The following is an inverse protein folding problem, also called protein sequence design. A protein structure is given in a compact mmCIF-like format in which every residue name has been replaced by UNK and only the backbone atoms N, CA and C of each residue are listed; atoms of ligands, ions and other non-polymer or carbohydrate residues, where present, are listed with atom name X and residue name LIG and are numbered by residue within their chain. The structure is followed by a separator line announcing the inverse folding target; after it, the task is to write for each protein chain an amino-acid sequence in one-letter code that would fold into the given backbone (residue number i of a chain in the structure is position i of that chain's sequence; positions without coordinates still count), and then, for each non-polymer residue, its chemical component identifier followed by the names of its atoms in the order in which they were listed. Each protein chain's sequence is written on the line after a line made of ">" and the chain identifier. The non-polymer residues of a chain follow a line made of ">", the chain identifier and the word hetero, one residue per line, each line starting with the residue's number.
data_IF_577050399799
#
_entry.id   IF_577050399799
#
_cell.length_a   1.000
_cell.length_b   1.000
_cell.length_c   1.000
_cell.angle_alpha   90.00
_cell.angle_beta   90.00
_cell.angle_gamma   90.00
#
_symmetry.space_group_name_H-M   'P 1'
#
loop_
_entity.id
_entity.type
_entity.pdbx_description
1 polymer ?
#
# COMPACT_ATOMS: atom_id res chain seq x y z
N UNK A 1 -14.77 -1.95 5.86
CA UNK A 1 -13.57 -1.21 5.12
C UNK A 1 -12.12 -0.33 6.24
N UNK A 2 -11.66 -0.86 7.09
CA UNK A 2 -10.72 -0.01 7.60
C UNK A 2 -9.95 -1.07 8.40
N UNK A 3 -8.29 -1.55 7.71
CA UNK A 3 -7.49 -2.48 8.11
C UNK A 3 -6.60 -2.69 7.04
N UNK A 4 -6.34 -1.21 6.09
CA UNK A 4 -5.07 -1.89 5.00
C UNK A 4 -3.91 -0.88 5.70
N UNK A 5 -4.48 0.10 6.06
CA UNK A 5 -3.67 1.46 6.78
C UNK A 5 -2.77 1.12 7.67
N UNK A 6 -3.24 0.18 8.79
CA UNK A 6 -2.30 -0.61 9.82
C UNK A 6 -1.28 -1.46 9.12
N UNK A 7 -1.66 -2.18 8.19
CA UNK A 7 -0.81 -3.44 7.49
C UNK A 7 0.25 -2.32 6.46
N UNK A 8 -0.35 -1.59 5.72
CA UNK A 8 0.89 -0.87 5.19
C UNK A 8 1.60 0.47 6.03
N UNK A 9 1.46 0.74 7.07
CA UNK A 9 1.85 1.10 8.34
C UNK A 9 3.47 0.14 8.74
N UNK A 10 2.67 -0.84 9.08
CA UNK A 10 3.50 -1.88 9.37
C UNK A 10 4.73 -2.22 8.28
N UNK A 11 3.83 -2.85 7.34
CA UNK A 11 5.46 -2.80 6.23
C UNK A 11 5.74 -1.46 5.85
N UNK A 12 5.49 -0.72 5.84
CA UNK A 12 6.52 0.32 5.21
C UNK A 12 7.55 0.73 7.10
N UNK A 13 6.83 0.72 8.08
CA UNK A 13 8.51 0.88 8.98
C UNK A 13 9.44 -0.53 9.09
N UNK A 14 8.78 -1.86 8.77
CA UNK A 14 9.73 -2.59 8.78
C UNK A 14 10.48 -2.73 7.70
N UNK A 15 10.33 -2.43 6.36
CA UNK A 15 11.22 -2.28 4.93
C UNK A 15 12.21 -0.91 5.40
N UNK A 16 11.79 0.49 6.17
CA UNK A 16 12.28 1.45 6.37
C UNK A 16 13.66 1.29 7.37
N UNK A 17 13.35 0.32 8.58
CA UNK A 17 14.39 0.26 9.90
C UNK A 17 15.08 -0.90 9.47
N UNK A 18 14.62 -1.53 8.79
CA UNK A 18 15.76 -3.00 8.17
C UNK A 18 16.41 -2.51 7.71
N UNK A 19 16.26 -1.60 6.53
CA UNK A 19 17.29 -0.73 5.38
C UNK A 19 17.88 -0.23 6.19
N UNK A 20 17.38 1.17 7.38
CA UNK A 20 18.80 1.67 7.79
C UNK A 20 19.61 0.74 9.01
N UNK A 21 18.95 -0.29 9.98
CA UNK A 21 19.74 -1.09 10.37
C UNK A 21 20.85 -1.67 9.91
N UNK A 22 20.76 -1.87 8.22
CA UNK A 22 21.51 -2.80 7.82
C UNK A 22 22.55 -2.14 7.08
N UNK A 23 22.05 -0.28 7.01
CA UNK A 23 23.28 0.41 6.52
C UNK A 23 23.87 0.83 7.59
N UNK A 24 23.63 1.12 9.10
CA UNK A 24 24.40 1.33 10.05
C UNK A 24 25.23 0.38 10.88
N UNK A 25 24.27 -1.25 10.22
CA UNK A 25 25.71 -1.70 10.43
C UNK A 25 26.81 -2.45 9.47
N UNK A 26 26.90 -1.94 8.07
CA UNK A 26 27.60 -2.41 7.60
C UNK A 26 28.60 -1.26 7.88
N UNK A 27 28.21 0.27 8.42
CA UNK A 27 29.17 1.58 8.46
C UNK A 27 29.93 1.10 9.80
N UNK A 28 29.21 0.31 10.94
CA UNK A 28 29.98 -0.07 12.12
C UNK A 28 31.29 -1.05 12.15
N UNK A 29 30.79 -2.07 10.80
CA UNK A 29 32.20 -2.97 10.34
C UNK A 29 33.20 -2.03 9.85
N UNK A 30 32.73 -1.30 8.69
CA UNK A 30 33.69 -0.34 8.00
C UNK A 30 34.52 0.29 9.01
N UNK A 31 34.20 0.27 10.32
CA UNK A 31 34.82 1.56 11.49
C UNK A 31 35.35 0.80 11.89
N UNK A 32 35.31 -0.55 12.12
CA UNK A 32 35.85 -1.76 13.10
C UNK A 32 35.25 -1.42 14.33
N UNK A 33 34.25 -0.93 14.58
CA UNK A 33 33.34 -0.91 16.14
C UNK A 33 32.50 -2.64 16.32
N UNK A 34 32.19 -3.17 15.04
CA UNK A 34 31.47 -4.43 14.84
C UNK A 34 32.25 -5.54 14.82
N UNK A 35 32.49 -6.66 15.01
CA UNK A 35 33.35 -7.77 14.16
C UNK A 35 32.74 -8.50 13.41
N UNK A 36 33.85 -9.13 12.57
CA UNK A 36 32.59 -9.38 10.99
C UNK A 36 32.00 -10.82 11.44
N UNK A 37 32.31 -11.76 12.55
CA UNK A 37 31.27 -12.60 13.19
C UNK A 37 29.98 -11.77 13.59
N UNK A 38 30.20 -10.80 14.52
CA UNK A 38 28.50 -10.15 14.99
C UNK A 38 27.99 -9.51 13.74
N UNK A 39 28.70 -9.20 12.90
CA UNK A 39 28.12 -8.80 11.17
C UNK A 39 27.32 -9.84 10.64
N UNK A 40 27.87 -10.91 10.72
CA UNK A 40 27.70 -11.77 9.50
C UNK A 40 26.31 -12.84 10.20
N UNK A 41 26.51 -12.46 11.73
CA UNK A 41 25.14 -13.23 12.54
C UNK A 41 24.00 -12.10 12.06
N UNK A 42 24.20 -10.86 12.44
CA UNK A 42 23.21 -9.66 12.66
C UNK A 42 22.78 -8.90 11.21
N UNK A 43 23.04 -9.06 10.12
CA UNK A 43 22.86 -9.10 8.85
C UNK A 43 22.47 -10.08 8.31
N UNK A 44 22.43 -11.59 8.65
CA UNK A 44 21.52 -12.99 8.12
C UNK A 44 20.03 -12.35 8.89
N UNK A 45 19.70 -12.22 9.79
CA UNK A 45 18.84 -11.94 10.80
C UNK A 45 17.60 -10.80 10.05
N UNK A 46 18.46 -9.21 9.82
CA UNK A 46 18.18 -8.50 8.99
C UNK A 46 17.53 -8.83 7.79
N UNK A 47 18.32 -9.58 7.10
CA UNK A 47 17.81 -10.36 5.68
C UNK A 47 16.91 -10.81 5.29
N UNK A 48 16.64 -11.35 6.74
CA UNK A 48 15.68 -12.26 6.73
C UNK A 48 14.03 -11.61 7.01
N UNK A 49 14.41 -10.58 8.06
CA UNK A 49 13.45 -9.40 8.46
C UNK A 49 12.93 -8.61 6.97
N UNK A 50 13.93 -7.87 6.35
CA UNK A 50 13.91 -7.76 4.79
C UNK A 50 12.86 -8.22 4.25
N UNK A 51 13.26 -9.86 3.69
CA UNK A 51 13.01 -10.62 2.60
C UNK A 51 11.26 -11.29 3.04
N UNK A 52 10.82 -11.20 4.35
CA UNK A 52 9.22 -10.97 4.65
C UNK A 52 8.45 -9.80 4.95
N UNK A 53 9.31 -8.86 4.99
CA UNK A 53 9.09 -7.61 4.58
C UNK A 53 8.37 -7.26 3.23
N UNK A 54 8.93 -7.53 2.22
CA UNK A 54 9.13 -7.42 1.07
C UNK A 54 8.23 -8.73 0.41
N UNK A 55 7.71 -9.37 0.88
CA UNK A 55 6.73 -10.54 0.67
C UNK A 55 5.41 -9.60 1.03
N UNK A 56 5.46 -9.21 2.18
CA UNK A 56 4.10 -8.62 2.54
C UNK A 56 3.63 -7.29 1.99
N UNK A 57 4.89 -6.41 1.53
CA UNK A 57 4.79 -5.41 0.60
C UNK A 57 4.01 -6.05 -1.04
N UNK A 58 4.78 -6.96 -1.08
CA UNK A 58 4.08 -7.54 -2.74
C UNK A 58 2.51 -8.03 -2.46
N UNK A 59 1.93 -8.80 -1.05
CA UNK A 59 0.88 -9.22 -1.31
C UNK A 59 0.18 -8.02 -0.78
N UNK A 60 0.71 -6.82 0.21
CA UNK A 60 -0.44 -6.12 0.02
C UNK A 60 -0.42 -4.61 -0.83
N UNK A 61 0.47 -4.88 -1.99
CA UNK A 61 0.19 -4.38 -3.31
C UNK A 61 -0.92 -4.93 -3.91
N UNK A 62 -0.93 -6.06 -4.21
CA UNK A 62 -1.43 -6.63 -5.05
C UNK A 62 -3.25 -6.39 -4.29
N UNK A 63 -3.26 -6.20 -3.40
CA UNK A 63 -4.78 -6.29 -2.82
C UNK A 63 -5.28 -4.90 -2.52
N UNK A 64 -4.07 -4.17 -2.35
CA UNK A 64 -4.78 -2.46 -3.00
C UNK A 64 -4.84 -2.47 -4.22
N UNK A 65 -4.49 -3.00 -5.47
CA UNK A 65 -4.62 -2.90 -6.37
C UNK A 65 -6.05 -3.56 -6.94
N UNK A 66 -6.16 -4.83 -6.16
CA UNK A 66 -7.68 -4.96 -6.89
C UNK A 66 -8.70 -4.21 -5.96
N UNK A 67 -8.77 -3.67 -4.87
CA UNK A 67 -9.75 -3.11 -4.11
C UNK A 67 -9.80 -1.78 -5.18
N UNK A 68 -8.73 -1.17 -5.28
CA UNK A 68 -8.75 -0.03 -6.34
C UNK A 68 -9.54 -0.23 -7.31
N UNK A 69 -9.46 -1.13 -8.33
CA UNK A 69 -10.03 -1.84 -9.49
C UNK A 69 -11.85 -1.89 -9.02
N UNK A 70 -11.92 -2.30 -8.02
CA UNK A 70 -13.32 -2.60 -7.69
C UNK A 70 -14.29 -1.17 -7.31
N UNK A 71 -13.28 -0.25 -6.49
CA UNK A 71 -13.71 0.94 -6.27
C UNK A 71 -14.01 1.65 -7.96
N UNK A 72 -12.84 1.78 -8.84
CA UNK A 72 -13.26 2.52 -9.73
C UNK A 72 -14.65 2.10 -10.65
N UNK A 73 -14.47 0.59 -10.39
CA UNK A 73 -16.14 -0.09 -10.79
C UNK A 73 -17.03 0.75 -10.26
N UNK A 74 -17.00 0.80 -8.78
CA UNK A 74 -18.04 1.31 -7.96
C UNK A 74 -18.66 2.59 -8.16
N UNK A 75 -17.41 3.57 -8.44
CA UNK A 75 -17.79 5.14 -8.77
C UNK A 75 -18.33 5.22 -10.41
N UNK A 76 -17.96 4.18 -11.13
CA UNK A 76 -18.64 4.45 -12.68
C UNK A 76 -19.84 4.19 -12.09
N UNK A 77 -20.44 3.21 -11.58
CA UNK A 77 -21.43 2.91 -12.09
C UNK A 77 -22.41 4.24 -10.66
N UNK A 78 -22.11 4.64 -9.89
CA UNK A 78 -22.37 5.53 -9.17
C UNK A 78 -22.63 6.91 -9.91
N UNK A 79 -21.91 7.03 -10.55
CA UNK A 79 -21.58 7.99 -11.81
C UNK A 79 -22.67 7.96 -13.01
N UNK A 80 -23.09 6.74 -13.66
CA UNK A 80 -24.54 6.40 -14.06
C UNK A 80 -25.69 6.42 -13.70
N UNK A 81 -25.75 5.99 -12.14
CA UNK A 81 -26.70 6.74 -11.44
C UNK A 81 -27.27 7.82 -10.71
N UNK A 82 -26.50 8.76 -11.30
CA UNK A 82 -26.41 10.35 -11.06
C UNK A 82 -26.95 11.01 -12.48
N UNK A 83 -26.09 10.32 -13.26
CA UNK A 83 -26.63 10.84 -14.98
C UNK A 83 -27.97 10.14 -14.73
N UNK A 84 -28.39 8.98 -14.42
CA UNK A 84 -29.92 8.43 -14.79
C UNK A 84 -31.08 9.40 -13.66
N UNK A 85 -30.38 9.76 -12.87
CA UNK A 85 -31.36 10.30 -11.95
C UNK A 85 -31.64 11.99 -12.30
N UNK A 86 -30.50 12.62 -12.72
CA UNK A 86 -30.87 13.87 -13.41
C UNK A 86 -31.78 13.94 -14.80
N UNK A 87 -32.01 12.72 -15.74
CA UNK A 87 -32.60 12.50 -16.94
C UNK A 87 -34.07 12.22 -16.10
N UNK A 88 -34.31 11.62 -15.24
CA UNK A 88 -35.73 11.40 -14.66
C UNK A 88 -36.39 12.56 -13.86
N UNK A 89 -35.03 13.18 -13.15
CA UNK A 89 -35.70 14.68 -12.75
C UNK A 89 -36.45 15.51 -13.79
N UNK A 90 -35.42 15.83 -14.77
CA UNK A 90 -35.71 16.62 -15.99
C UNK A 90 -36.76 15.99 -16.63
N UNK A 91 -36.97 14.93 -16.76
CA UNK A 91 -38.44 14.27 -17.49
C UNK A 91 -39.33 14.65 -16.88
N UNK A 92 -39.25 15.08 -15.61
CA UNK A 92 -40.63 14.94 -14.43
C UNK A 92 -41.30 13.54 -13.85
N UNK A 93 -40.33 12.52 -14.25
CA UNK A 93 -41.04 11.34 -13.72
C UNK A 93 -40.42 11.15 -12.17
N UNK A 94 -39.77 11.49 -11.76
CA UNK A 94 -39.61 11.69 -10.36
C UNK A 94 -39.69 13.04 -9.65
N UNK A 95 -40.16 13.36 -7.99
CA UNK A 95 -40.41 14.49 -7.99
C UNK A 95 -38.91 15.30 -7.07
N UNK A 96 -38.94 16.42 -6.74
CA UNK A 96 -37.76 17.35 -6.26
C UNK A 96 -37.37 16.92 -5.39
N UNK A 97 -38.37 16.38 -4.10
CA UNK A 97 -37.65 16.02 -2.79
C UNK A 97 -37.24 14.44 -3.01
N UNK A 98 -37.64 13.74 -3.90
CA UNK A 98 -36.99 12.40 -4.27
C UNK A 98 -35.79 12.72 -4.95
N UNK A 99 -35.28 13.49 -6.02
CA UNK A 99 -34.15 13.83 -6.43
C UNK A 99 -33.62 14.44 -5.75
N UNK A 100 -33.24 15.38 -4.97
CA UNK A 100 -32.58 15.92 -3.57
C UNK A 100 -31.90 14.91 -2.97
N UNK A 101 -33.06 14.07 -2.20
CA UNK A 101 -32.55 13.03 -1.24
C UNK A 101 -31.81 11.40 -2.09
N UNK A 102 -31.87 11.59 -3.66
CA UNK A 102 -31.14 10.72 -4.74
C UNK A 102 -30.00 11.29 -4.15
N UNK A 103 -30.23 12.54 -5.22
CA UNK A 103 -28.82 12.82 -5.74
C UNK A 103 -27.77 13.28 -5.02
N UNK A 104 -28.25 13.70 -3.68
CA UNK A 104 -27.20 14.06 -2.81
C UNK A 104 -26.27 12.68 -2.24
N UNK A 105 -27.55 11.78 -1.95
CA UNK A 105 -26.61 10.08 -1.33
C UNK A 105 -25.72 9.39 -2.52
N UNK A 106 -25.71 10.02 -3.52
CA UNK A 106 -24.91 9.28 -4.81
C UNK A 106 -24.02 9.96 -4.68
N UNK A 107 -24.25 11.52 -5.26
CA UNK A 107 -22.52 12.26 -4.68
C UNK A 107 -21.45 11.98 -3.67
N UNK A 108 -22.55 11.96 -2.45
CA UNK A 108 -21.82 11.43 -0.99
C UNK A 108 -20.98 10.63 -1.59
N UNK A 109 -21.33 9.36 -1.84
CA UNK A 109 -20.85 8.10 -2.38
C UNK A 109 -19.92 8.08 -3.17
N UNK A 110 -20.20 8.65 -4.47
CA UNK A 110 -19.03 9.24 -5.32
C UNK A 110 -17.73 10.04 -5.10
N UNK A 111 -18.17 10.75 -4.12
CA UNK A 111 -16.93 11.15 -3.49
C UNK A 111 -16.10 10.50 -2.76
N UNK A 112 -17.05 9.84 -2.13
CA UNK A 112 -16.21 9.31 -0.70
C UNK A 112 -15.17 7.87 -1.78
N UNK A 113 -16.05 7.59 -2.55
CA UNK A 113 -15.10 6.59 -3.38
C UNK A 113 -13.42 6.84 -3.87
N UNK A 114 -13.74 8.13 -4.77
CA UNK A 114 -12.86 9.37 -5.08
C UNK A 114 -11.45 9.72 -3.71
N UNK A 115 -12.66 9.99 -2.82
CA UNK A 115 -11.30 9.80 -1.47
C UNK A 115 -10.71 8.44 -1.51
N UNK A 116 -11.15 7.61 -0.83
CA UNK A 116 -10.83 6.59 -1.08
C UNK A 116 -9.45 6.04 -2.00
N UNK A 117 -9.98 6.36 -3.30
CA UNK A 117 -9.03 5.80 -4.40
C UNK A 117 -7.67 6.81 -4.45
N UNK A 118 -7.99 7.89 -4.25
CA UNK A 118 -6.87 8.88 -3.91
C UNK A 118 -6.16 7.75 -2.99
N UNK A 119 -6.51 8.19 -1.25
CA UNK A 119 -5.64 7.11 -0.47
C UNK A 119 -4.67 5.77 -1.15
N UNK A 120 -5.62 4.94 -1.71
CA UNK A 120 -5.25 3.94 -2.24
C UNK A 120 -3.69 4.43 -3.17
N UNK A 121 -4.19 4.86 -4.28
CA UNK A 121 -3.04 5.58 -5.06
C UNK A 121 -1.85 5.87 -4.56
N UNK A 122 -2.06 6.97 -3.40
CA UNK A 122 -0.76 7.22 -2.80
C UNK A 122 0.00 6.18 -1.88
N UNK A 123 -0.93 5.27 -1.18
CA UNK A 123 -0.83 4.03 -0.46
C UNK A 123 0.30 2.97 -1.71
N UNK A 124 -0.45 2.66 -2.96
CA UNK A 124 0.46 2.08 -3.85
C UNK A 124 1.64 2.26 -4.46
N UNK A 125 1.55 3.80 -4.83
CA UNK A 125 2.95 4.42 -4.96
C UNK A 125 4.23 4.39 -4.14
N UNK A 126 3.86 4.39 -2.76
CA UNK A 126 4.84 4.07 -1.78
C UNK A 126 5.31 3.14 -1.52
N UNK A 127 4.14 2.18 -1.82
CA UNK A 127 4.50 0.79 -1.77
C UNK A 127 5.35 0.16 -2.90
N UNK A 128 5.64 0.65 -4.44
CA UNK A 128 6.16 0.50 -5.43
C UNK A 128 7.68 1.28 -4.93
N UNK A 129 7.69 2.55 -4.94
CA UNK A 129 9.17 3.04 -4.23
C UNK A 129 9.54 2.19 -3.39
N UNK A 130 9.36 1.68 -2.15
CA UNK A 130 9.86 1.25 -1.60
C UNK A 130 10.32 -0.55 -2.03
N UNK A 131 10.14 -1.15 -3.53
CA UNK A 131 10.57 -1.99 -4.01
C UNK A 131 12.03 -2.11 -3.83
N UNK A 132 12.70 -3.43 -3.57
CA UNK A 132 14.05 -3.35 -3.59
C UNK A 132 15.03 -3.06 -4.31
N UNK A 133 16.13 -2.39 -4.41
CA UNK A 133 17.34 -2.49 -5.28
C UNK A 133 17.90 -3.60 -5.38
N UNK A 134 18.68 -4.10 -6.35
CA UNK A 134 19.46 -5.39 -6.96
C UNK A 134 20.52 -5.14 -5.38
N UNK A 135 21.11 -4.45 -4.73
CA UNK A 135 21.82 -4.03 -4.03
C UNK A 135 21.70 -4.29 -2.75
N UNK A 136 20.27 -4.14 -1.97
CA UNK A 136 19.88 -4.51 -0.78
C UNK A 136 19.46 -6.24 -0.45
N UNK A 137 19.10 -6.82 -1.18
CA UNK A 137 18.83 -7.97 -1.21
C UNK A 137 19.92 -9.15 -1.16
N UNK A 138 21.36 -9.03 -0.20
CA UNK A 138 22.71 -9.33 -0.55
C UNK A 138 22.13 -10.77 -0.05
N UNK A 139 21.72 -11.82 -1.08
CA UNK A 139 21.44 -13.02 -1.53
C UNK A 139 22.69 -14.07 -0.84
N UNK A 140 23.60 -13.69 -1.00
CA UNK A 140 25.03 -14.50 -0.83
C UNK A 140 25.12 -14.43 1.03
N UNK A 141 24.76 -13.44 1.61
CA UNK A 141 24.20 -13.47 3.08
C UNK A 141 23.49 -14.18 3.74
N UNK A 142 22.63 -14.95 2.86
CA UNK A 142 21.67 -15.70 3.04
C UNK A 142 22.09 -17.07 2.48
N UNK A 143 22.65 -17.79 1.66
CA UNK A 143 23.25 -18.90 1.80
C UNK A 143 24.72 -19.12 2.41
N UNK A 144 25.12 -18.86 3.90
CA UNK A 144 26.23 -18.78 4.67
C UNK A 144 25.17 -19.30 5.70
N UNK A 145 24.17 -19.40 6.06
CA UNK A 145 23.51 -19.81 7.47
C UNK A 145 23.39 -21.22 7.50
N UNK A 146 23.58 -22.20 6.36
CA UNK A 146 23.31 -23.61 6.49
C UNK A 146 24.51 -24.41 6.15
N UNK A 147 25.80 -24.09 6.79
CA UNK A 147 27.02 -24.35 6.96
C UNK A 147 27.15 -24.54 8.54
#
# INVERSE_FOLDING_TARGET
>A
MLGWEQEFEDVVSDLTDSRKRLKALKDLVASGKVSKITYDKLVGELNRRLLIAEEQRRVLLAKLNEMKAEIEKQSSILGKLIEFTELRFGSGEISEDYYEKVSTALKYGLDESNRVLGSLQEATKKLEELAPTYTELDVEGLMRVDE
#
